data_IF_792624673904
#
_entry.id   IF_792624673904
#
_cell.length_a   1.000
_cell.length_b   1.000
_cell.length_c   1.000
_cell.angle_alpha   90.00
_cell.angle_beta   90.00
_cell.angle_gamma   90.00
#
_symmetry.space_group_name_H-M   'P 1'
#
loop_
_entity.id
_entity.type
_entity.pdbx_description
1 polymer ?
#
# COMPACT_ATOMS: atom_id res chain seq x y z
N UNK A 1 -8.49 -48.19 -25.97
CA UNK A 1 -9.72 -46.83 -26.11
C UNK A 1 -9.55 -46.41 -24.35
N UNK A 2 -9.95 -46.92 -23.17
CA UNK A 2 -9.34 -46.81 -21.93
C UNK A 2 -8.29 -45.53 -21.68
N UNK A 3 -6.49 -46.00 -22.58
CA UNK A 3 -5.45 -45.31 -22.39
C UNK A 3 -5.65 -43.74 -23.07
N UNK A 4 -6.36 -43.58 -24.27
CA UNK A 4 -6.55 -42.98 -24.97
C UNK A 4 -7.13 -41.28 -24.73
N UNK A 5 -8.07 -41.65 -23.69
CA UNK A 5 -8.44 -40.60 -23.08
C UNK A 5 -7.84 -40.05 -21.71
N UNK A 6 -7.30 -41.05 -21.05
CA UNK A 6 -6.00 -40.43 -20.53
C UNK A 6 -5.12 -39.60 -20.72
N UNK A 7 -4.06 -40.03 -21.68
CA UNK A 7 -3.26 -39.54 -22.91
C UNK A 7 -3.70 -37.81 -23.44
N UNK A 8 -5.59 -37.56 -23.59
CA UNK A 8 -5.92 -36.34 -24.09
C UNK A 8 -5.41 -35.17 -23.03
N UNK A 9 -6.24 -35.66 -22.23
CA UNK A 9 -6.04 -35.29 -20.35
C UNK A 9 -4.48 -34.39 -19.73
N UNK A 10 -4.08 -35.23 -20.57
CA UNK A 10 -2.54 -34.75 -19.91
C UNK A 10 -1.54 -33.71 -20.73
N UNK A 11 -2.38 -33.56 -22.25
CA UNK A 11 -2.05 -32.65 -23.22
C UNK A 11 -2.61 -31.93 -23.11
N UNK A 12 -3.73 -31.45 -22.13
CA UNK A 12 -4.45 -30.58 -21.92
C UNK A 12 -4.00 -29.50 -20.86
N UNK A 13 -2.99 -29.81 -20.22
CA UNK A 13 -2.15 -28.80 -19.46
C UNK A 13 -0.77 -28.28 -19.82
N UNK A 14 -0.94 -27.97 -21.08
CA UNK A 14 -0.27 -26.81 -21.72
C UNK A 14 -0.38 -25.51 -21.47
N UNK A 15 -0.13 -25.41 -20.07
CA UNK A 15 -0.01 -23.75 -19.62
C UNK A 15 0.71 -22.93 -20.85
N UNK A 16 0.32 -22.43 -21.66
CA UNK A 16 1.13 -21.20 -22.17
C UNK A 16 1.18 -20.15 -21.10
N UNK A 17 2.24 -20.69 -20.22
CA UNK A 17 2.96 -19.10 -19.85
C UNK A 17 2.75 -17.85 -21.05
N UNK A 18 1.89 -17.45 -21.55
CA UNK A 18 2.24 -15.94 -22.56
C UNK A 18 3.23 -15.62 -21.58
N UNK A 19 4.86 -15.73 -22.51
CA UNK A 19 6.11 -14.59 -22.08
C UNK A 19 5.80 -13.68 -22.12
N UNK A 20 5.03 -13.11 -21.19
CA UNK A 20 4.80 -11.37 -21.01
C UNK A 20 6.16 -10.90 -20.26
N UNK A 21 7.20 -10.82 -21.62
CA UNK A 21 8.17 -9.71 -21.08
C UNK A 21 7.51 -8.29 -20.57
N UNK A 22 6.95 -8.00 -19.45
CA UNK A 22 7.26 -6.90 -19.15
C UNK A 22 7.74 -5.70 -20.71
N UNK A 23 7.09 -4.64 -20.99
CA UNK A 23 7.54 -3.66 -21.54
C UNK A 23 8.48 -2.75 -20.62
N UNK A 24 8.08 -2.69 -19.46
CA UNK A 24 9.43 -2.04 -18.53
C UNK A 24 9.95 -2.50 -17.57
N UNK A 25 10.96 -2.48 -17.21
CA UNK A 25 11.61 -2.84 -15.70
C UNK A 25 10.75 -2.45 -14.47
N UNK A 26 10.01 -3.70 -13.89
CA UNK A 26 8.92 -3.17 -13.05
C UNK A 26 9.75 -3.14 -11.61
N UNK A 27 9.93 -1.98 -11.11
CA UNK A 27 10.27 -1.93 -9.96
C UNK A 27 8.88 -1.64 -8.98
N UNK A 28 8.58 -2.68 -8.51
CA UNK A 28 7.25 -2.83 -8.35
C UNK A 28 7.29 -2.55 -6.54
N UNK A 29 6.48 -2.12 -5.62
CA UNK A 29 6.29 -2.23 -4.48
C UNK A 29 4.83 -2.26 -3.97
N UNK A 30 3.75 -2.60 -2.69
CA UNK A 30 2.71 -2.75 -2.04
C UNK A 30 2.47 -1.11 -1.73
N UNK A 31 1.71 -1.01 -1.99
CA UNK A 31 0.96 0.17 -1.41
C UNK A 31 -0.33 -0.25 -0.94
N UNK A 32 -0.12 1.33 0.24
CA UNK A 32 -1.67 1.61 1.00
C UNK A 32 -1.83 2.86 1.11
N UNK A 33 -2.88 2.96 0.57
CA UNK A 33 -3.66 4.51 0.31
C UNK A 33 -4.83 4.55 1.65
N UNK A 34 -4.68 5.29 2.45
CA UNK A 34 -5.80 5.75 3.03
C UNK A 34 -6.33 7.06 3.02
N UNK A 35 -7.30 7.50 2.28
CA UNK A 35 -7.79 8.54 1.77
C UNK A 35 -8.69 9.29 2.76
N UNK A 36 -8.83 10.45 3.57
CA UNK A 36 -9.49 11.14 4.15
C UNK A 36 -9.77 12.20 4.20
N UNK A 37 -10.37 13.15 4.88
CA UNK A 37 -10.91 14.26 5.33
C UNK A 37 -10.11 14.54 7.21
N UNK A 38 -10.13 16.00 6.89
CA UNK A 38 -9.47 16.17 8.52
C UNK A 38 -10.45 16.20 9.40
N UNK A 39 -10.68 15.82 10.67
CA UNK A 39 -11.78 15.66 11.97
C UNK A 39 -12.00 17.93 12.38
N UNK A 40 -12.49 17.91 12.65
CA UNK A 40 -12.92 19.33 12.95
C UNK A 40 -11.70 19.90 14.32
N UNK A 41 -11.53 21.32 13.06
CA UNK A 41 -10.35 21.80 13.83
C UNK A 41 -9.20 20.74 14.06
N UNK A 42 -8.91 20.15 12.83
CA UNK A 42 -7.58 19.52 12.83
C UNK A 42 -7.05 20.11 11.06
N UNK A 43 -5.92 19.59 10.88
CA UNK A 43 -5.20 20.41 9.56
C UNK A 43 -4.07 19.33 9.35
N UNK A 44 -2.97 19.61 8.70
CA UNK A 44 -1.81 18.99 8.17
C UNK A 44 -0.92 18.73 9.44
N UNK A 45 -0.83 19.90 10.53
CA UNK A 45 0.26 19.76 11.40
C UNK A 45 -0.26 18.88 12.29
N UNK A 46 -1.44 18.94 12.58
CA UNK A 46 -1.75 17.48 13.76
C UNK A 46 -1.57 16.11 13.22
N UNK A 47 -2.19 16.20 12.16
CA UNK A 47 -1.72 15.00 10.94
C UNK A 47 0.15 14.69 11.44
N UNK A 48 0.88 15.71 11.08
CA UNK A 48 2.43 15.00 10.77
C UNK A 48 2.69 15.20 12.38
N UNK A 49 2.01 16.02 13.28
CA UNK A 49 2.42 15.34 14.64
C UNK A 49 1.89 14.10 15.31
N UNK A 50 0.66 13.87 14.37
CA UNK A 50 0.49 12.02 14.50
C UNK A 50 1.18 11.50 14.26
N UNK A 51 2.12 11.51 12.78
CA UNK A 51 2.85 10.23 12.38
C UNK A 51 3.97 10.70 12.97
N UNK A 52 5.12 11.68 14.07
CA UNK A 52 5.90 11.66 14.58
C UNK A 52 5.64 10.68 15.82
N UNK A 53 4.08 10.08 16.04
CA UNK A 53 3.93 9.59 17.69
C UNK A 53 3.94 8.00 16.52
N UNK A 54 3.41 8.09 15.73
CA UNK A 54 3.28 6.63 14.80
C UNK A 54 5.03 6.07 14.40
N UNK A 55 5.84 7.17 14.00
CA UNK A 55 7.13 6.81 13.56
C UNK A 55 7.94 6.36 15.22
N UNK A 56 7.69 6.93 16.03
CA UNK A 56 8.18 6.66 17.17
C UNK A 56 7.32 5.05 18.11
N UNK A 57 6.73 4.58 17.64
CA UNK A 57 5.75 3.71 17.68
C UNK A 57 6.75 2.23 17.10
N UNK A 58 6.52 2.33 15.35
CA UNK A 58 7.33 1.62 14.76
C UNK A 58 9.06 1.54 14.90
N UNK A 59 9.54 2.43 15.36
CA UNK A 59 10.85 2.40 15.83
C UNK A 59 11.19 1.24 17.08
N UNK A 60 9.88 1.11 17.44
CA UNK A 60 9.65 0.79 18.92
C UNK A 60 9.94 -1.06 18.58
N UNK A 61 8.95 -1.43 17.40
CA UNK A 61 9.32 -3.08 16.36
C UNK A 61 10.10 -3.72 15.99
N UNK A 62 11.33 -4.02 16.56
CA UNK A 62 12.85 -4.07 16.07
C UNK A 62 12.50 -4.74 14.71
N UNK A 63 12.49 -3.67 14.09
CA UNK A 63 12.98 -3.64 13.11
C UNK A 63 11.85 -3.70 11.66
N UNK A 64 10.75 -3.83 12.42
CA UNK A 64 9.54 -4.66 11.31
C UNK A 64 9.14 -3.53 10.08
N UNK A 65 9.72 -2.14 10.79
CA UNK A 65 8.93 -1.11 9.76
C UNK A 65 10.09 -0.41 9.21
N UNK A 66 11.07 -1.13 9.00
CA UNK A 66 12.76 -0.46 9.02
C UNK A 66 12.67 0.09 6.89
N UNK A 67 12.02 -0.69 6.00
CA UNK A 67 11.74 -0.92 4.98
C UNK A 67 10.16 -0.39 4.15
N UNK A 68 9.01 -0.23 5.68
CA UNK A 68 8.71 1.12 5.32
C UNK A 68 8.38 2.13 4.86
N UNK A 69 8.27 2.71 3.86
CA UNK A 69 7.73 4.08 3.74
C UNK A 69 6.78 4.89 3.41
N UNK A 70 6.78 6.27 4.39
CA UNK A 70 5.50 6.90 4.70
C UNK A 70 5.05 8.16 3.68
N UNK A 71 4.08 8.60 2.73
CA UNK A 71 4.27 9.54 2.44
C UNK A 71 2.73 10.32 2.59
N UNK A 72 3.05 12.19 3.16
CA UNK A 72 1.22 12.44 3.34
C UNK A 72 1.04 13.22 2.07
N UNK A 73 0.33 12.88 1.10
CA UNK A 73 0.10 13.85 0.11
C UNK A 73 -1.53 14.58 0.24
N UNK A 74 -1.16 15.76 0.38
CA UNK A 74 -2.51 17.15 0.30
C UNK A 74 -2.73 17.10 -1.62
N UNK A 75 -3.41 16.50 -2.00
CA UNK A 75 -4.19 16.84 -3.09
C UNK A 75 -4.07 18.36 -3.44
N UNK A 76 -4.12 19.03 -4.75
CA UNK A 76 -3.96 19.99 -4.87
C UNK A 76 -5.44 20.50 -6.01
N UNK A 77 -5.24 19.39 -6.87
CA UNK A 77 -6.42 19.08 -8.15
C UNK A 77 -7.15 18.17 -7.60
N UNK A 78 -8.82 18.04 -7.38
CA UNK A 78 -9.15 17.06 -7.76
C UNK A 78 -10.54 17.32 -7.84
N UNK A 79 -11.13 16.38 -8.81
CA UNK A 79 -12.73 16.70 -9.19
C UNK A 79 -13.58 16.70 -8.00
N UNK A 80 -13.74 16.10 -7.01
CA UNK A 80 -14.21 15.94 -5.84
C UNK A 80 -13.98 16.60 -4.29
N UNK A 81 -13.89 18.44 -4.28
CA UNK A 81 -13.34 18.97 -3.63
C UNK A 81 -13.50 18.69 -2.11
N UNK A 82 -15.01 18.17 -1.38
CA UNK A 82 -15.38 17.90 -0.71
C UNK A 82 -14.80 16.57 0.04
N UNK A 83 -14.02 15.51 -1.00
CA UNK A 83 -14.11 14.40 -0.38
C UNK A 83 -12.53 13.81 0.10
N UNK A 84 -11.66 14.67 -0.60
CA UNK A 84 -10.18 13.95 -0.67
C UNK A 84 -9.73 15.34 -0.11
N UNK A 85 -9.22 15.44 1.35
CA UNK A 85 -8.22 16.41 1.95
C UNK A 85 -7.16 15.82 1.83
N UNK A 86 -6.90 14.64 2.54
CA UNK A 86 -5.48 13.58 2.73
C UNK A 86 -5.61 12.54 2.05
N UNK A 87 -4.24 12.15 2.08
CA UNK A 87 -3.83 10.88 1.52
C UNK A 87 -2.73 10.20 2.21
N UNK A 88 -3.27 9.47 2.85
CA UNK A 88 -1.83 8.71 3.77
C UNK A 88 -1.26 7.37 3.36
N UNK A 89 -0.26 7.26 2.89
CA UNK A 89 0.73 6.45 2.11
C UNK A 89 1.57 5.69 2.40
N UNK A 90 0.89 4.12 2.39
CA UNK A 90 2.61 3.51 3.30
C UNK A 90 2.50 2.59 2.02
N UNK A 91 4.47 2.47 2.04
CA UNK A 91 4.81 1.75 0.80
C UNK A 91 5.79 0.55 1.66
N UNK A 92 5.70 -0.88 1.17
CA UNK A 92 6.31 -2.04 1.23
C UNK A 92 7.24 -2.78 0.37
N UNK A 93 8.04 -3.19 0.40
CA UNK A 93 8.99 -3.51 -0.78
C UNK A 93 8.51 -4.68 -1.26
N UNK A 94 7.42 -5.89 -0.45
CA UNK A 94 7.22 -7.04 -0.73
C UNK A 94 5.55 -7.31 0.20
N UNK A 95 4.65 -8.19 0.22
CA UNK A 95 3.46 -8.46 0.62
C UNK A 95 3.28 -8.99 1.60
N UNK A 96 4.37 -9.54 1.98
CA UNK A 96 4.97 -10.06 3.45
C UNK A 96 5.35 -9.37 3.97
N UNK A 97 6.53 -8.35 3.57
CA UNK A 97 6.75 -7.58 4.89
C UNK A 97 5.18 -6.53 5.03
N UNK A 98 4.34 -6.03 4.24
CA UNK A 98 3.55 -5.87 4.70
C UNK A 98 1.81 -6.52 5.54
N UNK A 99 2.40 -7.69 5.26
CA UNK A 99 1.59 -8.46 6.18
C UNK A 99 2.00 -8.79 7.45
N UNK A 100 3.51 -8.37 7.56
CA UNK A 100 4.11 -8.79 9.04
C UNK A 100 3.74 -7.25 9.71
N UNK A 101 3.92 -6.35 9.10
CA UNK A 101 3.81 -4.91 9.63
C UNK A 101 2.35 -4.28 10.35
N UNK A 102 1.31 -5.93 9.25
CA UNK A 102 -0.16 -5.43 9.80
C UNK A 102 -0.28 -6.31 10.85
N UNK A 103 0.37 -7.96 10.83
CA UNK A 103 0.14 -8.47 12.03
C UNK A 103 0.39 -7.89 13.29
N UNK A 104 2.44 -7.05 13.14
CA UNK A 104 2.61 -6.28 13.73
C UNK A 104 1.73 -4.88 14.70
N UNK A 105 0.58 -4.59 14.02
CA UNK A 105 0.07 -3.36 13.69
C UNK A 105 -1.09 -3.81 14.72
N UNK A 106 -1.73 -4.88 14.41
CA UNK A 106 -3.08 -5.55 15.20
C UNK A 106 -2.51 -5.87 16.15
N UNK A 107 -1.76 -6.58 16.61
CA UNK A 107 -1.19 -7.41 18.25
C UNK A 107 -0.31 -6.11 18.93
N UNK A 108 0.48 -5.12 18.46
CA UNK A 108 1.69 -4.23 19.03
C UNK A 108 0.95 -3.20 19.38
N UNK A 109 -0.45 -2.97 19.20
CA UNK A 109 -0.62 -1.88 19.86
C UNK A 109 -1.13 -0.79 19.15
N UNK A 110 -1.24 -0.96 17.88
CA UNK A 110 -1.03 0.02 17.00
C UNK A 110 -2.78 0.71 16.69
N UNK A 111 -3.80 -0.25 17.10
CA UNK A 111 -4.81 0.34 17.34
C UNK A 111 -5.15 1.51 18.38
N UNK A 112 -4.64 1.54 19.52
CA UNK A 112 -4.64 2.84 20.70
C UNK A 112 -3.93 3.77 19.73
N UNK A 113 -3.17 3.74 19.20
CA UNK A 113 -2.55 4.77 18.36
C UNK A 113 -3.63 5.35 17.25
N UNK A 114 -4.28 4.52 16.60
CA UNK A 114 -5.83 4.93 15.88
C UNK A 114 -6.39 5.82 16.09
N UNK A 115 -6.68 5.57 17.54
CA UNK A 115 -7.79 6.13 18.43
C UNK A 115 -7.59 7.85 18.43
N UNK A 116 -6.29 8.31 18.46
CA UNK A 116 -5.61 9.91 18.06
C UNK A 116 -5.75 10.26 16.82
N UNK A 117 -5.54 9.17 15.88
CA UNK A 117 -5.75 10.14 13.96
C UNK A 117 -6.65 11.18 14.06
N UNK A 118 -6.29 12.25 13.45
CA UNK A 118 -6.30 13.72 12.82
C UNK A 118 -7.47 13.69 11.84
N UNK A 119 -7.88 12.02 11.29
CA UNK A 119 -8.56 12.34 9.75
C UNK A 119 -9.21 10.76 10.29
N UNK A 120 -10.52 11.08 9.47
CA UNK A 120 -11.50 9.99 9.01
C UNK A 120 -10.83 9.95 7.84
N UNK A 121 -10.58 8.35 7.42
CA UNK A 121 -10.36 8.07 6.12
C UNK A 121 -11.39 7.56 5.80
N UNK A 122 -12.37 7.64 4.66
CA UNK A 122 -13.52 7.49 3.31
C UNK A 122 -13.12 6.24 2.65
N UNK A 123 -12.22 6.41 2.52
CA UNK A 123 -11.34 4.69 1.60
C UNK A 123 -10.10 4.36 1.63
N UNK A 124 -9.83 3.11 1.84
CA UNK A 124 -8.55 2.64 1.54
C UNK A 124 -8.26 1.82 0.23
N UNK A 125 -7.40 1.55 0.15
CA UNK A 125 -6.91 0.93 -1.64
C UNK A 125 -5.63 0.41 -1.12
N UNK A 126 -5.71 -0.87 -1.22
CA UNK A 126 -4.33 -1.65 -1.04
C UNK A 126 -4.29 -2.31 -2.62
N UNK A 127 -2.66 -2.21 -3.43
CA UNK A 127 -2.46 -2.23 -4.65
C UNK A 127 -1.07 -2.58 -4.81
N UNK A 128 -0.53 -3.20 -6.10
CA UNK A 128 0.65 -2.62 -6.45
C UNK A 128 0.98 -1.97 -6.84
N UNK A 129 2.38 -0.75 -6.85
CA UNK A 129 3.12 0.43 -7.59
C UNK A 129 3.76 0.26 -8.12
N UNK A 130 3.68 0.82 -9.35
CA UNK A 130 5.54 0.53 -10.20
C UNK A 130 5.24 2.37 -11.21
N UNK A 131 6.21 2.75 -11.33
CA UNK A 131 6.64 3.58 -12.28
C UNK A 131 6.08 2.89 -13.60
N UNK A 132 5.55 3.76 -14.27
CA UNK A 132 5.07 3.01 -15.89
C UNK A 132 6.52 4.07 -16.96
N UNK A 133 6.80 5.17 -16.91
CA UNK A 133 7.35 5.71 -17.61
C UNK A 133 8.13 6.69 -16.62
N UNK A 134 10.02 7.21 -16.82
CA UNK A 134 9.87 8.56 -16.64
C UNK A 134 10.20 9.70 -17.54
N UNK A 135 9.88 11.19 -17.24
CA UNK A 135 9.64 11.72 -18.37
C UNK A 135 11.17 11.98 -18.46
N UNK A 136 11.37 11.55 -20.47
CA UNK A 136 12.61 11.89 -20.84
C UNK A 136 13.43 12.51 -19.89
N UNK A 137 14.95 12.20 -18.80
CA UNK A 137 15.97 12.91 -19.14
C UNK A 137 16.37 13.86 -20.04
N UNK A 138 16.96 14.69 -19.81
CA UNK A 138 17.97 15.84 -21.00
C UNK A 138 19.03 15.61 -20.52
#
# INVERSE_FOLDING_TARGET
MKYIYSLIFVLSVSINAQDYEPKYEVDANKAEYYVGTFNDNKDVDDLTAWYGKFAKWAESKDGTYDNMTVAILQPYFHSELDEVEVLWVNTWPTPSEQFNGLETWITGGGAKLLESLPVTNSRQVDTWQWVVSEPAST
#
